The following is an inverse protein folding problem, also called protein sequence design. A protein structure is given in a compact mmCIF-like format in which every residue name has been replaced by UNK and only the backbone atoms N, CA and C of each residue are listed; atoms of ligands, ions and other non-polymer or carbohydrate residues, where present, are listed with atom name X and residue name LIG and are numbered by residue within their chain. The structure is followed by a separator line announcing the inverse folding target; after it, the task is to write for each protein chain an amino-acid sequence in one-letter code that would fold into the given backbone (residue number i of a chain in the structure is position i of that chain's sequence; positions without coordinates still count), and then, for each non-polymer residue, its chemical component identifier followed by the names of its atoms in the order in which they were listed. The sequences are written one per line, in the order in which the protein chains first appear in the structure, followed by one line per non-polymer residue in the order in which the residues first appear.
data_IF_572687042941
#
_entry.id   IF_572687042941
#
_cell.length_a   1.000
_cell.length_b   1.000
_cell.length_c   1.000
_cell.angle_alpha   90.00
_cell.angle_beta   90.00
_cell.angle_gamma   90.00
#
_symmetry.space_group_name_H-M   'P 1'
#
loop_
_entity.id
_entity.type
_entity.pdbx_description
1 polymer ?
#
# COMPACT_ATOMS: atom_id res chain seq x y z
N UNK A 1 -39.64 1.30 -24.88
CA UNK A 1 -38.94 0.08 -23.76
C UNK A 1 -38.80 2.04 -22.99
N UNK A 2 -39.87 1.97 -22.13
CA UNK A 2 -39.02 3.06 -21.05
C UNK A 2 -38.18 2.91 -20.39
N UNK A 3 -37.42 3.74 -20.64
CA UNK A 3 -35.75 3.56 -19.61
C UNK A 3 -37.06 4.14 -18.04
N UNK A 4 -35.72 2.87 -17.30
CA UNK A 4 -36.48 3.73 -16.16
C UNK A 4 -34.71 4.12 -15.22
N UNK A 5 -34.77 5.57 -15.72
CA UNK A 5 -33.42 6.36 -15.59
C UNK A 5 -33.27 6.24 -13.71
N UNK A 6 -34.43 6.37 -12.72
CA UNK A 6 -34.30 6.51 -11.44
C UNK A 6 -33.39 4.93 -11.21
N UNK A 7 -34.31 3.68 -11.37
CA UNK A 7 -33.58 2.45 -11.23
C UNK A 7 -32.01 2.52 -11.86
N UNK A 8 -31.63 2.64 -12.91
CA UNK A 8 -30.54 2.49 -13.44
C UNK A 8 -29.57 3.52 -12.68
N UNK A 9 -29.78 4.98 -12.32
CA UNK A 9 -28.87 6.04 -11.76
C UNK A 9 -28.45 4.90 -10.50
N UNK A 10 -29.60 4.47 -9.29
CA UNK A 10 -29.72 3.95 -8.31
C UNK A 10 -28.64 3.05 -8.34
N UNK A 11 -28.71 1.76 -9.36
CA UNK A 11 -28.00 0.84 -9.49
C UNK A 11 -26.05 1.38 -9.45
N UNK A 12 -26.04 2.36 -10.56
CA UNK A 12 -24.95 3.09 -10.88
C UNK A 12 -24.09 3.64 -9.23
N UNK A 13 -25.10 4.40 -8.36
CA UNK A 13 -24.77 4.82 -7.47
C UNK A 13 -23.97 4.33 -6.96
N UNK A 14 -25.28 2.74 -6.27
CA UNK A 14 -24.72 1.98 -5.50
C UNK A 14 -23.00 1.17 -6.11
N UNK A 15 -23.34 0.30 -7.23
CA UNK A 15 -21.56 0.66 -8.24
C UNK A 15 -20.57 1.49 -7.64
N UNK A 16 -20.93 2.65 -8.02
CA UNK A 16 -20.01 3.85 -7.58
C UNK A 16 -19.57 3.59 -5.87
N UNK A 17 -20.49 3.51 -5.06
CA UNK A 17 -19.72 3.43 -3.75
C UNK A 17 -19.04 2.61 -3.68
N UNK A 18 -19.64 1.50 -4.12
CA UNK A 18 -18.57 -0.20 -4.06
C UNK A 18 -17.16 0.31 -4.33
N UNK A 19 -17.38 0.90 -5.26
CA UNK A 19 -15.71 1.18 -6.12
C UNK A 19 -14.94 2.21 -5.11
N UNK A 20 -15.86 3.20 -4.57
CA UNK A 20 -14.93 3.94 -4.16
C UNK A 20 -14.16 2.90 -2.75
N UNK A 21 -15.55 2.62 -1.96
CA UNK A 21 -14.95 1.75 -0.70
C UNK A 21 -13.63 0.65 -0.59
N UNK A 22 -13.97 -0.12 -2.39
CA UNK A 22 -12.59 -0.74 -2.53
C UNK A 22 -11.37 -0.40 -2.78
N UNK A 23 -11.50 1.13 -3.47
CA UNK A 23 -9.68 1.96 -3.52
C UNK A 23 -9.53 2.34 -2.22
N UNK A 24 -10.39 3.05 -1.32
CA UNK A 24 -10.48 3.49 0.01
C UNK A 24 -9.48 2.30 0.86
N UNK A 25 -10.14 0.94 0.48
CA UNK A 25 -9.39 -0.41 1.75
C UNK A 25 -8.40 -0.44 0.92
N UNK A 26 -7.97 -0.34 0.02
CA UNK A 26 -6.63 -0.39 -1.03
C UNK A 26 -5.82 0.72 -0.82
N UNK A 27 -5.70 1.61 -0.60
CA UNK A 27 -5.08 2.81 0.15
C UNK A 27 -4.67 2.47 1.20
N UNK A 28 -5.03 1.98 2.40
CA UNK A 28 -5.16 1.43 3.81
C UNK A 28 -4.22 0.21 4.14
N UNK A 29 -4.06 -0.75 2.43
CA UNK A 29 -3.14 -1.73 2.53
C UNK A 29 -1.61 -1.95 2.75
N UNK A 30 -1.41 -3.37 3.01
CA UNK A 30 0.29 -3.37 3.35
C UNK A 30 0.55 -3.29 1.31
N UNK A 31 1.63 -2.74 1.69
CA UNK A 31 2.65 -2.93 0.31
C UNK A 31 2.47 -4.19 -0.46
N UNK A 32 2.66 -4.35 -2.06
CA UNK A 32 3.03 -5.57 -2.55
C UNK A 32 3.91 -6.67 -2.13
N UNK A 33 3.88 -7.88 -1.66
CA UNK A 33 4.87 -8.47 -0.75
C UNK A 33 6.12 -8.76 -1.47
N UNK A 34 6.31 -9.03 -2.56
CA UNK A 34 7.73 -8.47 -3.02
C UNK A 34 8.50 -7.59 -3.21
N UNK A 35 8.07 -6.18 -2.87
CA UNK A 35 8.42 -4.72 -2.84
C UNK A 35 8.39 -4.78 -1.24
N UNK A 36 7.45 -5.31 -0.63
CA UNK A 36 8.01 -5.37 1.17
C UNK A 36 9.40 -6.18 1.31
N UNK A 37 9.38 -7.46 0.26
CA UNK A 37 10.87 -8.29 0.97
C UNK A 37 11.96 -7.65 0.03
N UNK A 38 11.98 -6.73 -1.21
CA UNK A 38 12.81 -6.41 -1.25
C UNK A 38 13.53 -5.20 -0.54
N UNK A 39 12.14 -4.13 0.51
CA UNK A 39 12.77 -3.64 1.38
C UNK A 39 13.54 -4.12 2.81
N UNK A 40 12.17 -5.20 3.14
CA UNK A 40 13.24 -6.45 4.06
C UNK A 40 15.00 -6.19 3.63
N UNK A 41 15.30 -7.19 2.54
CA UNK A 41 16.51 -6.89 1.98
C UNK A 41 17.29 -5.94 2.32
N UNK A 42 16.89 -4.67 1.55
CA UNK A 42 17.86 -3.37 1.67
C UNK A 42 17.61 -3.23 3.13
N UNK A 43 17.02 -3.20 4.31
CA UNK A 43 17.23 -2.35 5.56
C UNK A 43 18.20 -3.38 6.31
N UNK A 44 18.03 -4.75 5.93
CA UNK A 44 19.02 -5.71 6.44
C UNK A 44 20.73 -5.54 5.62
N UNK A 45 20.53 -4.98 4.61
CA UNK A 45 21.82 -5.06 4.10
C UNK A 45 22.03 -3.69 4.29
N UNK A 46 21.80 -2.50 4.61
CA UNK A 46 21.88 -1.15 4.89
C UNK A 46 22.34 -0.93 6.56
N UNK A 47 21.50 -1.94 7.26
CA UNK A 47 22.20 -2.14 8.95
C UNK A 47 23.26 -3.13 8.99
N UNK A 48 23.70 -3.70 8.23
CA UNK A 48 24.96 -4.38 8.61
C UNK A 48 26.28 -3.95 8.09
N UNK A 49 26.09 -3.03 6.75
CA UNK A 49 26.90 -2.08 6.27
C UNK A 49 27.37 -1.29 7.67
N UNK A 50 26.62 -0.23 8.34
CA UNK A 50 26.59 0.89 9.26
C UNK A 50 27.42 0.12 10.54
N UNK A 51 27.90 -1.14 10.86
CA UNK A 51 27.92 -1.71 12.39
C UNK A 51 29.30 -2.45 11.80
N UNK A 52 30.31 -1.72 13.28
CA UNK A 52 31.61 -2.33 13.22
C UNK A 52 31.81 -2.64 14.42
N UNK A 53 32.87 -3.60 14.39
CA UNK A 53 33.11 -4.77 15.36
C UNK A 53 34.42 -4.43 15.73
N UNK A 54 34.87 -3.57 16.87
CA UNK A 54 36.00 -3.63 17.66
C UNK A 54 36.57 -5.15 18.18
N UNK A 55 37.62 -4.97 17.02
CA UNK A 55 38.43 -6.64 17.85
C UNK A 55 39.63 -6.17 18.55
N UNK A 56 39.70 -4.89 18.49
CA UNK A 56 41.40 -4.43 19.41
C UNK A 56 41.69 -4.72 21.00
N UNK A 57 40.69 -5.26 21.65
CA UNK A 57 40.35 -5.31 23.06
C UNK A 57 40.82 -6.90 23.23
N UNK A 58 40.59 -7.78 22.21
CA UNK A 58 40.98 -8.92 22.13
C UNK A 58 42.41 -9.49 21.99
N UNK A 59 43.46 -8.11 21.29
CA UNK A 59 44.95 -8.49 20.64
C UNK A 59 45.55 -7.53 21.25
N UNK A 60 45.20 -6.82 22.77
CA UNK A 60 46.06 -6.07 23.40
C UNK A 60 46.07 -6.66 24.73
N UNK A 61 47.09 -6.54 25.58
CA UNK A 61 47.32 -6.83 26.76
C UNK A 61 46.38 -6.03 27.66
N UNK A 62 46.44 -4.82 27.67
CA UNK A 62 46.00 -3.69 28.15
C UNK A 62 44.55 -3.24 28.20
N UNK A 63 44.02 -3.71 27.41
CA UNK A 63 42.74 -3.01 27.16
C UNK A 63 41.64 -4.41 27.46
N UNK A 64 41.63 -4.75 28.20
CA UNK A 64 40.43 -5.92 29.14
C UNK A 64 39.51 -5.43 29.57
N UNK A 65 39.51 -3.85 29.45
CA UNK A 65 38.34 -3.74 30.43
C UNK A 65 37.23 -3.14 29.63
N UNK A 66 37.24 -2.79 28.08
CA UNK A 66 36.76 -2.51 27.06
C UNK A 66 35.90 -3.29 26.02
N UNK A 67 35.58 -4.65 26.40
CA UNK A 67 34.40 -5.61 25.78
C UNK A 67 33.17 -4.89 26.33
N UNK A 68 32.75 -3.66 25.10
CA UNK A 68 31.48 -3.46 25.47
C UNK A 68 30.55 -3.99 23.94
N UNK A 69 29.73 -5.45 24.39
CA UNK A 69 28.87 -6.07 23.94
C UNK A 69 27.85 -4.90 23.01
N UNK A 70 27.86 -4.06 22.90
CA UNK A 70 26.93 -2.86 22.38
C UNK A 70 27.47 -2.53 21.24
N UNK A 71 27.32 -3.17 19.96
CA UNK A 71 27.66 -2.79 18.61
C UNK A 71 27.42 -0.91 18.33
N UNK A 72 28.75 -1.02 17.91
CA UNK A 72 29.09 0.97 18.04
C UNK A 72 28.33 1.28 16.36
N UNK A 73 27.29 1.88 16.88
CA UNK A 73 26.46 2.99 15.14
C UNK A 73 24.94 2.82 15.47
N UNK A 74 24.76 3.14 14.41
CA UNK A 74 23.34 3.26 14.15
C UNK A 74 22.72 1.66 14.28
N UNK A 75 21.29 1.72 14.66
CA UNK A 75 20.43 0.30 14.51
C UNK A 75 21.07 -0.56 15.53
N UNK A 76 22.44 -0.41 16.56
CA UNK A 76 22.21 -1.29 17.46
C UNK A 76 22.80 -2.84 17.38
N UNK A 77 22.14 -3.66 17.82
CA UNK A 77 22.28 -4.76 18.28
C UNK A 77 21.16 -5.86 17.12
N UNK A 78 20.55 -4.75 16.30
CA UNK A 78 19.73 -5.59 15.22
C UNK A 78 20.81 -5.38 13.74
N UNK A 79 21.69 -4.38 13.82
CA UNK A 79 22.33 -3.94 12.54
C UNK A 79 23.79 -5.58 12.68
N UNK A 80 24.43 -5.14 14.20
CA UNK A 80 25.35 -6.53 14.18
C UNK A 80 24.90 -7.64 13.97
N UNK A 81 23.39 -8.23 14.32
CA UNK A 81 22.85 -9.19 14.03
C UNK A 81 22.56 -9.37 12.17
N UNK A 82 22.02 -8.55 12.00
CA UNK A 82 22.26 -8.29 10.16
C UNK A 82 23.41 -8.19 9.85
N UNK A 83 24.73 -8.47 10.78
CA UNK A 83 26.10 -8.56 9.88
C UNK A 83 26.29 -9.77 9.97
N UNK A 84 26.00 -10.49 11.21
CA UNK A 84 26.72 -11.47 11.71
C UNK A 84 25.95 -12.85 11.66
N UNK A 85 24.72 -12.45 11.37
CA UNK A 85 23.59 -14.07 10.66
C UNK A 85 22.64 -13.59 9.57
N UNK A 86 22.90 -12.73 8.75
CA UNK A 86 22.20 -12.18 8.24
C UNK A 86 21.09 -13.37 7.43
N UNK A 87 21.29 -14.89 7.09
CA UNK A 87 20.28 -15.58 6.75
C UNK A 87 19.53 -15.95 7.87
N UNK A 88 19.59 -16.19 9.17
CA UNK A 88 18.66 -16.47 10.17
C UNK A 88 17.90 -15.09 10.14
N UNK A 89 18.06 -13.57 9.90
CA UNK A 89 17.26 -12.14 10.18
C UNK A 89 16.85 -12.46 9.25
N UNK A 90 16.63 -12.65 7.79
CA UNK A 90 16.15 -13.29 6.72
C UNK A 90 14.93 -14.03 6.90
N UNK A 91 15.23 -14.94 7.38
CA UNK A 91 14.65 -16.23 7.61
C UNK A 91 13.18 -15.99 8.32
N UNK A 92 13.41 -15.29 9.40
CA UNK A 92 12.70 -14.77 10.59
C UNK A 92 11.35 -13.64 10.07
N UNK A 93 12.58 -13.26 9.47
CA UNK A 93 11.45 -11.99 9.28
C UNK A 93 11.01 -11.90 7.93
N UNK A 94 11.18 -12.63 6.84
CA UNK A 94 10.00 -13.64 6.18
C UNK A 94 8.83 -13.88 6.72
N UNK A 95 9.29 -14.91 7.32
CA UNK A 95 8.23 -15.50 8.35
C UNK A 95 7.42 -14.83 9.06
N UNK A 96 7.48 -13.86 10.06
CA UNK A 96 6.65 -12.69 10.55
C UNK A 96 5.89 -11.86 9.50
N UNK A 97 6.72 -11.75 7.53
CA UNK A 97 5.95 -10.94 6.91
C UNK A 97 4.95 -12.08 6.23
N UNK A 98 5.28 -13.06 6.36
CA UNK A 98 4.25 -14.22 6.09
C UNK A 98 3.12 -13.92 6.89
N UNK A 99 3.35 -14.36 7.67
CA UNK A 99 2.14 -14.04 8.86
C UNK A 99 1.19 -12.39 9.16
N UNK A 100 1.89 -11.53 8.40
CA UNK A 100 1.56 -10.24 8.65
C UNK A 100 0.22 -10.35 7.14
N UNK A 101 0.80 -10.46 5.96
CA UNK A 101 0.23 -10.64 4.92
C UNK A 101 -0.80 -12.13 4.80
N UNK A 102 -0.80 -12.95 5.24
CA UNK A 102 -1.72 -13.97 6.24
C UNK A 102 -2.85 -13.29 6.42
N UNK A 103 -3.01 -11.97 7.57
CA UNK A 103 -3.99 -11.54 7.90
C UNK A 103 -4.78 -10.56 7.71
N UNK A 104 -4.00 -9.83 6.56
CA UNK A 104 -4.19 -8.44 6.32
C UNK A 104 -4.44 -8.01 4.23
N UNK A 105 -5.47 -7.25 4.19
CA UNK A 105 -5.46 -7.08 2.57
C UNK A 105 -4.34 -6.45 2.31
N UNK A 106 -3.66 -6.55 1.15
CA UNK A 106 -2.35 -6.32 0.40
C UNK A 106 -2.78 -4.83 0.09
N UNK A 107 -2.29 -4.10 -0.27
CA UNK A 107 -2.25 -2.99 -0.98
C UNK A 107 -2.60 -3.48 -2.49
N UNK A 108 -3.39 -3.30 -3.18
CA UNK A 108 -3.37 -3.59 -4.75
C UNK A 108 -1.94 -3.42 -5.28
N UNK A 109 -1.75 -3.99 -6.10
CA UNK A 109 -0.67 -3.74 -7.13
C UNK A 109 -1.12 -2.38 -7.93
N UNK A 110 -0.19 -1.58 -8.42
CA UNK A 110 -0.37 -0.89 -8.96
C UNK A 110 -1.65 -0.22 -9.90
N UNK A 111 -1.38 -1.66 -10.82
CA UNK A 111 -2.09 -2.24 -12.03
C UNK A 111 -3.97 -2.39 -11.46
N UNK A 112 -3.78 -2.99 -10.17
CA UNK A 112 -5.28 -3.35 -9.54
C UNK A 112 -6.01 -2.21 -8.98
N UNK A 113 -5.38 -1.12 -8.76
CA UNK A 113 -5.81 0.26 -8.03
C UNK A 113 -5.82 0.93 -9.05
N UNK A 114 -5.37 1.55 -10.26
CA UNK A 114 -5.31 1.75 -11.46
C UNK A 114 -6.89 1.29 -12.39
N UNK A 115 -6.74 0.19 -12.80
CA UNK A 115 -7.82 -0.63 -13.08
C UNK A 115 -9.31 -0.40 -12.32
N UNK A 116 -9.71 -0.08 -11.08
CA UNK A 116 -10.18 0.47 -10.23
C UNK A 116 -10.60 1.94 -10.43
N UNK A 117 -9.85 2.72 -10.34
CA UNK A 117 -10.07 3.96 -10.75
C UNK A 117 -10.57 4.33 -12.03
N UNK A 118 -10.05 3.52 -12.97
CA UNK A 118 -10.57 4.05 -14.27
C UNK A 118 -11.97 3.31 -14.68
N UNK A 119 -12.12 2.15 -13.64
CA UNK A 119 -13.85 1.72 -13.77
C UNK A 119 -14.59 2.49 -12.61
N UNK A 120 -14.10 2.94 -12.21
CA UNK A 120 -14.36 4.33 -11.19
C UNK A 120 -14.89 5.51 -12.12
N UNK A 121 -14.15 5.68 -12.63
CA UNK A 121 -14.02 6.70 -13.49
C UNK A 121 -15.25 6.63 -14.79
N UNK A 122 -14.94 5.31 -15.58
CA UNK A 122 -16.12 5.27 -16.45
C UNK A 122 -17.81 5.04 -15.82
N UNK A 123 -17.67 4.60 -14.58
CA UNK A 123 -19.08 4.30 -13.67
C UNK A 123 -19.46 6.19 -13.97
N UNK A 124 -18.75 6.83 -13.42
CA UNK A 124 -19.34 8.31 -13.30
C UNK A 124 -19.64 9.19 -15.08
N UNK A 125 -18.98 9.16 -15.57
CA UNK A 125 -18.83 9.29 -16.51
C UNK A 125 -20.84 9.18 -17.35
N UNK A 126 -21.07 7.10 -17.02
CA UNK A 126 -22.37 6.74 -17.12
C UNK A 126 -23.21 7.50 -16.62
N UNK A 127 -23.24 7.75 -15.21
CA UNK A 127 -24.15 8.56 -14.36
C UNK A 127 -24.36 9.36 -15.44
N UNK A 128 -23.32 10.73 -15.39
CA UNK A 128 -23.46 11.62 -16.25
C UNK A 128 -24.44 11.70 -16.86
N UNK A 129 -23.75 11.16 -17.99
CA UNK A 129 -24.67 10.63 -19.44
C UNK A 129 -25.92 9.84 -19.51
N UNK A 130 -26.87 9.30 -18.47
CA UNK A 130 -27.98 8.84 -17.84
C UNK A 130 -28.56 10.07 -17.54
N UNK A 131 -28.02 11.30 -16.48
CA UNK A 131 -28.91 12.39 -15.90
C UNK A 131 -28.63 13.09 -17.01
N UNK A 132 -27.95 13.27 -18.07
CA UNK A 132 -28.26 13.97 -18.91
C UNK A 132 -29.21 14.01 -20.15
N UNK A 133 -29.44 12.54 -20.76
CA UNK A 133 -30.45 12.10 -21.17
C UNK A 133 -31.87 11.73 -20.64
N UNK A 134 -31.92 11.67 -19.51
CA UNK A 134 -33.14 11.86 -18.17
C UNK A 134 -34.04 13.34 -18.31
N UNK A 135 -32.43 14.61 -18.56
CA UNK A 135 -32.89 15.37 -18.61
C UNK A 135 -33.30 16.24 -20.04
N UNK A 136 -32.85 16.18 -21.22
CA UNK A 136 -33.12 15.68 -22.09
C UNK A 136 -34.91 15.40 -22.50
N UNK A 137 -35.21 14.48 -21.97
CA UNK A 137 -36.54 13.63 -21.55
C UNK A 137 -37.58 14.36 -20.41
N UNK A 138 -37.35 15.31 -19.77
CA UNK A 138 -37.95 16.42 -18.80
C UNK A 138 -37.98 15.75 -17.67
N UNK A 139 -36.97 14.33 -17.44
CA UNK A 139 -36.75 13.57 -15.98
C UNK A 139 -35.61 14.65 -15.47
N UNK A 140 -35.92 15.41 -14.12
CA UNK A 140 -34.73 16.37 -13.22
C UNK A 140 -34.34 15.08 -12.06
N UNK A 141 -33.05 14.53 -12.60
CA UNK A 141 -32.61 13.72 -11.60
C UNK A 141 -31.58 14.52 -10.65
N UNK A 142 -31.52 14.64 -9.32
CA UNK A 142 -30.24 15.48 -8.54
C UNK A 142 -29.10 14.61 -8.85
N UNK A 143 -28.05 15.43 -8.89
CA UNK A 143 -26.81 14.88 -8.84
C UNK A 143 -26.40 15.12 -7.85
N UNK A 144 -24.66 14.02 -7.51
CA UNK A 144 -24.32 13.58 -6.13
C UNK A 144 -23.56 15.13 -5.83
N UNK A 145 -23.26 14.99 -4.52
CA UNK A 145 -22.39 16.24 -4.13
C UNK A 145 -21.37 16.06 -4.08
N UNK A 146 -20.70 14.69 -4.23
CA UNK A 146 -19.22 14.44 -4.46
C UNK A 146 -18.93 13.47 -6.06
N UNK A 147 -20.06 14.56 -6.76
CA UNK A 147 -19.41 14.29 -8.13
C UNK A 147 -17.71 14.49 -8.26
N UNK A 148 -17.18 14.02 -9.29
CA UNK A 148 -15.83 13.74 -9.90
C UNK A 148 -16.13 15.47 -11.24
N UNK A 149 -15.40 16.79 -10.74
CA UNK A 149 -15.57 17.68 -11.45
C UNK A 149 -15.21 17.43 -12.91
N UNK A 150 -13.97 16.39 -13.04
CA UNK A 150 -13.67 16.50 -14.46
C UNK A 150 -14.97 16.03 -15.45
N UNK A 151 -15.86 14.64 -14.56
CA UNK A 151 -16.10 14.26 -15.44
C UNK A 151 -17.71 15.23 -16.16
N UNK A 152 -18.20 16.16 -14.78
CA UNK A 152 -18.54 17.57 -15.44
C UNK A 152 -18.44 18.02 -16.78
N UNK A 153 -17.32 18.61 -16.60
CA UNK A 153 -16.22 19.05 -17.73
C UNK A 153 -16.23 18.01 -19.11
N UNK A 154 -16.43 16.84 -18.95
CA UNK A 154 -16.12 16.25 -20.52
C UNK A 154 -14.62 15.69 -20.33
N UNK A 155 -13.36 15.99 -19.40
CA UNK A 155 -12.79 15.58 -19.43
C UNK A 155 -12.10 14.04 -19.16
#
# INVERSE_FOLDING_TARGET
MTTDYRADIARLRDNIGQLKEQIEGLANGLLPKERALARMESAIESAASQVDTNVYPFTRTDDHAFVDPIPRGPHGVFGYLCRIVPGLVRAHLAEELEAVYAQTQVQADDKKRAKLERELLNAEQEEEQLIAAAAEQGVRISRRADVNPAVLLGL
#
